data_IF_575317256418
#
_entry.id   IF_575317256418
#
_cell.length_a   1.000
_cell.length_b   1.000
_cell.length_c   1.000
_cell.angle_alpha   90.00
_cell.angle_beta   90.00
_cell.angle_gamma   90.00
#
_symmetry.space_group_name_H-M   'P 1'
#
loop_
_entity.id
_entity.type
_entity.pdbx_description
1 polymer ?
#
# COMPACT_ATOMS: atom_id res chain seq x y z
N UNK A 1 -25.47 78.89 32.44
CA UNK A 1 -24.91 78.58 30.71
C UNK A 1 -24.37 77.14 31.34
N UNK A 2 -25.23 76.10 31.55
CA UNK A 2 -24.54 74.49 32.01
C UNK A 2 -24.98 73.64 30.89
N UNK A 3 -26.60 74.23 30.40
CA UNK A 3 -27.24 73.39 29.28
C UNK A 3 -26.83 72.37 28.19
N UNK A 4 -25.81 73.15 26.92
CA UNK A 4 -25.60 72.78 26.02
C UNK A 4 -24.32 71.49 25.95
N UNK A 5 -23.83 71.31 27.15
CA UNK A 5 -22.81 70.06 27.61
C UNK A 5 -23.29 68.47 27.68
N UNK A 6 -24.30 68.55 28.28
CA UNK A 6 -25.39 67.15 28.73
C UNK A 6 -25.47 66.82 27.29
N UNK A 7 -26.43 67.50 26.62
CA UNK A 7 -26.83 66.98 24.88
C UNK A 7 -25.90 66.36 24.44
N UNK A 8 -24.85 66.77 24.30
CA UNK A 8 -23.79 66.68 23.46
C UNK A 8 -23.12 65.09 23.88
N UNK A 9 -23.11 64.99 24.91
CA UNK A 9 -22.45 63.42 26.06
C UNK A 9 -23.34 62.64 25.81
N UNK A 10 -24.60 62.73 25.81
CA UNK A 10 -26.38 61.75 25.35
C UNK A 10 -25.51 61.36 24.03
N UNK A 11 -25.73 62.04 23.02
CA UNK A 11 -25.51 61.86 21.64
C UNK A 11 -24.76 61.02 21.23
N UNK A 12 -23.47 61.87 21.60
CA UNK A 12 -22.14 60.90 21.57
C UNK A 12 -22.21 59.32 22.13
N UNK A 13 -22.76 59.06 23.19
CA UNK A 13 -23.23 57.77 24.08
C UNK A 13 -24.19 57.12 23.51
N UNK A 14 -25.45 57.65 22.52
CA UNK A 14 -25.88 56.93 21.95
C UNK A 14 -25.76 56.82 20.53
N UNK A 15 -24.74 57.56 20.00
CA UNK A 15 -24.27 56.75 18.64
C UNK A 15 -22.60 56.27 18.97
N UNK A 16 -22.76 55.57 19.99
CA UNK A 16 -21.43 55.15 20.49
C UNK A 16 -22.15 53.00 20.49
N UNK A 17 -22.86 53.49 21.48
CA UNK A 17 -24.03 52.25 21.39
C UNK A 17 -24.68 52.02 20.06
N UNK A 18 -24.74 52.99 19.03
CA UNK A 18 -25.71 52.59 17.82
C UNK A 18 -24.77 52.02 17.33
N UNK A 19 -22.97 52.42 16.80
CA UNK A 19 -21.76 51.71 16.24
C UNK A 19 -21.79 50.49 16.93
N UNK A 20 -21.45 50.40 18.07
CA UNK A 20 -21.63 48.90 18.77
C UNK A 20 -22.38 47.63 18.43
N UNK A 21 -23.92 48.02 17.85
CA UNK A 21 -25.18 47.45 17.79
C UNK A 21 -24.95 46.70 16.23
N UNK A 22 -23.96 47.80 15.56
CA UNK A 22 -24.12 48.07 13.95
C UNK A 22 -22.92 47.16 13.85
N UNK A 23 -21.90 46.50 14.38
CA UNK A 23 -21.10 45.29 14.35
C UNK A 23 -21.99 44.55 13.71
N UNK A 24 -22.91 44.67 13.11
CA UNK A 24 -23.88 43.30 11.89
C UNK A 24 -22.38 42.07 12.12
N UNK A 25 -23.36 41.31 12.49
CA UNK A 25 -22.84 39.74 12.19
C UNK A 25 -22.95 39.71 11.01
N UNK A 26 -21.79 39.40 10.47
CA UNK A 26 -21.01 38.91 8.89
C UNK A 26 -22.38 37.49 8.77
N UNK A 27 -23.26 37.92 7.75
CA UNK A 27 -24.61 36.71 7.43
C UNK A 27 -23.27 35.71 6.78
N UNK A 28 -23.25 34.75 6.98
CA UNK A 28 -22.06 33.47 7.05
C UNK A 28 -22.41 33.08 5.64
N UNK A 29 -21.32 33.47 4.78
CA UNK A 29 -21.41 33.27 3.35
C UNK A 29 -21.48 31.83 3.15
N UNK A 30 -21.77 31.34 2.24
CA UNK A 30 -22.10 29.64 2.14
C UNK A 30 -20.54 29.24 1.78
N UNK A 31 -19.84 29.72 1.45
CA UNK A 31 -18.30 29.00 1.87
C UNK A 31 -17.52 28.94 3.10
N UNK A 32 -18.30 29.28 4.15
CA UNK A 32 -17.81 29.62 5.83
C UNK A 32 -18.18 28.14 6.34
N UNK A 33 -17.70 27.46 7.27
CA UNK A 33 -18.02 25.95 7.61
C UNK A 33 -19.23 26.16 8.44
N UNK A 34 -20.11 25.29 7.81
CA UNK A 34 -21.35 24.87 8.79
C UNK A 34 -21.39 24.22 9.94
N UNK A 35 -22.02 25.46 10.84
CA UNK A 35 -22.00 25.21 12.37
C UNK A 35 -20.71 25.13 12.90
N UNK A 36 -19.95 26.34 13.06
CA UNK A 36 -18.76 26.76 13.26
C UNK A 36 -18.60 26.49 14.54
N UNK A 37 -19.71 26.81 15.24
CA UNK A 37 -20.08 27.47 17.09
C UNK A 37 -20.31 26.50 17.64
N UNK A 38 -20.73 24.94 16.96
CA UNK A 38 -22.01 23.93 17.67
C UNK A 38 -20.22 22.66 17.49
N UNK A 39 -18.82 23.10 17.11
CA UNK A 39 -17.90 21.58 17.88
C UNK A 39 -17.29 21.59 15.91
N UNK A 40 -16.90 20.24 16.02
CA UNK A 40 -16.47 19.61 14.73
C UNK A 40 -17.88 19.45 13.67
N UNK A 41 -17.36 19.81 12.64
CA UNK A 41 -18.63 19.49 11.59
C UNK A 41 -18.01 17.82 11.12
N UNK A 42 -19.06 17.37 10.95
CA UNK A 42 -18.98 15.52 10.84
C UNK A 42 -19.35 15.34 9.51
N UNK A 43 -18.36 14.90 9.20
CA UNK A 43 -18.15 14.52 7.50
C UNK A 43 -18.01 13.07 7.44
N UNK A 44 -19.42 12.30 6.79
CA UNK A 44 -19.81 10.83 6.88
C UNK A 44 -18.84 10.69 5.40
N UNK A 45 -17.87 9.36 5.78
CA UNK A 45 -17.28 8.91 4.54
C UNK A 45 -17.31 7.51 4.57
N UNK A 46 -17.30 7.31 2.68
CA UNK A 46 -17.70 5.91 2.67
C UNK A 46 -16.57 5.44 1.24
N UNK A 47 -16.11 4.50 1.46
CA UNK A 47 -15.18 4.18 0.19
C UNK A 47 -15.36 2.93 -0.71
N UNK A 48 -15.55 2.73 -1.62
CA UNK A 48 -15.48 1.72 -2.61
C UNK A 48 -14.49 1.68 -3.74
N UNK A 49 -13.72 0.23 -3.09
CA UNK A 49 -12.63 -0.29 -4.66
C UNK A 49 -13.54 -0.29 -5.79
N UNK A 50 -13.74 -0.33 -6.48
CA UNK A 50 -14.26 -0.64 -7.82
C UNK A 50 -13.53 -1.46 -8.45
N UNK A 51 -11.79 -1.38 -8.40
CA UNK A 51 -10.79 -2.26 -8.91
C UNK A 51 -9.71 -2.44 -8.33
N UNK A 52 -8.59 -3.31 -8.11
CA UNK A 52 -7.60 -3.02 -7.65
C UNK A 52 -6.33 -3.63 -9.21
N UNK A 53 -5.68 -2.51 -9.98
CA UNK A 53 -5.16 -3.26 -10.89
C UNK A 53 -4.25 -3.66 -10.89
N UNK A 54 -3.33 -3.30 -10.14
CA UNK A 54 -1.92 -3.43 -10.05
C UNK A 54 -0.99 -3.61 -8.48
N UNK A 55 0.22 -3.95 -8.17
CA UNK A 55 0.81 -3.90 -6.81
C UNK A 55 2.27 -3.93 -7.24
N UNK A 56 2.66 -2.66 -7.58
CA UNK A 56 4.00 -2.60 -8.26
C UNK A 56 5.26 -2.83 -7.06
N UNK A 57 5.87 -3.50 -6.47
CA UNK A 57 6.48 -3.90 -5.52
C UNK A 57 7.65 -3.27 -5.79
N UNK A 58 8.15 -2.88 -7.01
CA UNK A 58 9.11 -1.97 -6.89
C UNK A 58 9.38 -0.73 -6.94
N UNK A 59 8.37 -0.07 -7.31
CA UNK A 59 7.59 1.29 -7.11
C UNK A 59 7.33 1.70 -5.45
N UNK A 60 7.41 0.73 -4.77
CA UNK A 60 6.07 0.69 -3.13
C UNK A 60 4.63 1.37 -3.46
N UNK A 61 4.01 0.76 -4.66
CA UNK A 61 2.83 1.21 -4.75
C UNK A 61 1.90 0.58 -5.55
N UNK A 62 0.99 1.02 -5.60
CA UNK A 62 -0.67 0.09 -5.48
C UNK A 62 -1.76 1.16 -6.91
N UNK A 63 -2.17 0.52 -7.81
CA UNK A 63 -3.24 1.44 -8.75
C UNK A 63 -4.62 0.33 -8.42
N UNK A 64 -5.13 2.05 -8.02
CA UNK A 64 -6.36 1.16 -7.43
C UNK A 64 -7.54 2.55 -8.66
N UNK A 65 -8.82 1.89 -8.72
CA UNK A 65 -10.12 2.89 -9.01
C UNK A 65 -11.19 2.66 -8.06
N UNK A 66 -11.12 4.03 -7.46
CA UNK A 66 -12.10 3.99 -5.93
C UNK A 66 -13.07 4.79 -6.12
N UNK A 67 -14.29 4.84 -5.39
CA UNK A 67 -15.37 5.73 -5.02
C UNK A 67 -15.10 6.27 -3.65
N UNK A 68 -15.21 7.20 -3.81
CA UNK A 68 -15.46 8.20 -2.67
C UNK A 68 -16.84 9.30 -2.10
N UNK A 69 -17.40 8.73 -1.58
CA UNK A 69 -18.73 9.36 -1.02
C UNK A 69 -18.27 10.31 -0.03
N UNK A 70 -18.45 11.27 0.40
CA UNK A 70 -18.28 12.25 1.24
C UNK A 70 -19.99 12.78 2.00
N UNK A 71 -20.31 12.97 2.86
CA UNK A 71 -21.44 13.37 3.55
C UNK A 71 -21.36 14.34 4.63
N UNK A 72 -22.34 15.27 4.46
CA UNK A 72 -22.41 16.74 5.51
C UNK A 72 -23.42 16.82 5.96
N UNK A 73 -24.25 17.81 6.49
CA UNK A 73 -25.17 18.61 7.07
C UNK A 73 -24.96 20.11 6.94
N UNK A 74 -25.45 21.09 5.88
CA UNK A 74 -25.50 22.16 5.45
C UNK A 74 -27.03 22.98 5.95
N UNK A 75 -27.15 23.21 7.26
CA UNK A 75 -28.88 23.71 7.48
C UNK A 75 -28.79 25.19 5.63
N UNK A 76 -27.82 25.66 6.11
CA UNK A 76 -28.29 27.00 4.80
C UNK A 76 -28.66 26.82 3.65
N UNK A 77 -27.85 25.25 3.23
CA UNK A 77 -28.68 24.76 1.64
C UNK A 77 -30.06 23.85 1.83
N UNK A 78 -30.56 23.80 2.86
CA UNK A 78 -31.92 23.28 3.00
C UNK A 78 -32.93 23.76 2.29
N UNK A 79 -33.95 23.61 1.11
CA UNK A 79 -34.59 24.06 0.15
C UNK A 79 -35.92 23.46 0.26
N UNK A 80 -36.84 24.19 -0.16
CA UNK A 80 -38.53 23.52 -0.46
C UNK A 80 -38.57 22.60 -1.76
N UNK A 81 -38.55 21.53 -1.92
CA UNK A 81 -39.13 20.87 -3.20
C UNK A 81 -38.74 19.42 -2.81
N UNK A 82 -39.08 18.10 -3.67
CA UNK A 82 -39.19 16.58 -3.47
C UNK A 82 -37.52 16.70 -3.85
N UNK A 83 -36.92 17.20 -5.13
CA UNK A 83 -36.17 16.94 -5.73
C UNK A 83 -34.66 17.34 -5.03
N UNK A 84 -33.25 16.63 -5.60
CA UNK A 84 -31.66 17.22 -5.34
C UNK A 84 -31.29 18.34 -6.21
N UNK A 85 -30.81 19.17 -5.16
CA UNK A 85 -30.46 20.57 -5.92
C UNK A 85 -28.53 19.98 -6.50
N UNK A 86 -28.35 20.89 -7.18
CA UNK A 86 -27.26 20.45 -7.66
C UNK A 86 -26.21 21.80 -8.02
N UNK A 87 -25.24 21.97 -6.89
CA UNK A 87 -24.24 22.57 -6.76
C UNK A 87 -22.56 22.59 -7.48
N UNK A 88 -21.84 23.81 -7.84
CA UNK A 88 -20.66 23.24 -8.18
C UNK A 88 -19.96 23.34 -6.53
N UNK A 89 -18.91 22.46 -6.46
CA UNK A 89 -18.22 22.59 -5.56
C UNK A 89 -17.55 23.65 -4.63
N UNK A 90 -17.13 24.77 -5.59
CA UNK A 90 -16.52 26.13 -5.15
C UNK A 90 -17.29 26.76 -4.26
N UNK A 91 -18.64 26.95 -5.03
CA UNK A 91 -19.73 27.58 -4.28
C UNK A 91 -20.13 27.55 -3.17
N UNK A 92 -19.91 26.23 -2.53
CA UNK A 92 -20.48 26.14 -1.30
C UNK A 92 -19.31 25.95 -0.55
N UNK A 93 -19.34 25.49 0.89
CA UNK A 93 -18.40 24.93 1.71
C UNK A 93 -17.65 23.94 1.57
N UNK A 94 -16.80 23.15 1.53
CA UNK A 94 -15.86 21.76 1.23
C UNK A 94 -15.25 21.44 2.20
N UNK A 95 -15.20 19.77 2.62
CA UNK A 95 -14.00 19.94 3.93
C UNK A 95 -12.24 19.85 3.07
N UNK A 96 -12.21 19.99 1.84
CA UNK A 96 -11.37 19.85 1.48
C UNK A 96 -10.48 18.55 1.76
N UNK A 97 -11.01 17.85 1.41
CA UNK A 97 -10.18 16.18 2.08
C UNK A 97 -10.04 16.10 0.63
N UNK A 98 -8.75 15.67 0.62
CA UNK A 98 -7.85 15.08 -0.41
C UNK A 98 -6.99 13.39 -0.12
N UNK A 99 -6.66 12.99 -1.42
CA UNK A 99 -5.84 11.37 -1.03
C UNK A 99 -4.78 12.10 -0.63
N UNK A 100 -4.06 11.62 0.77
CA UNK A 100 -2.42 12.35 1.09
C UNK A 100 -1.31 11.26 0.79
N UNK A 101 -1.46 9.82 0.12
CA UNK A 101 -0.93 8.85 0.11
C UNK A 101 -0.22 8.66 -2.02
N UNK A 102 -1.00 9.99 -2.40
CA UNK A 102 -1.21 9.92 -3.99
C UNK A 102 0.93 9.61 -4.54
N UNK A 103 1.17 8.59 -5.37
CA UNK A 103 2.65 9.16 -6.23
C UNK A 103 2.58 9.43 -7.44
N UNK A 104 1.38 9.86 -8.16
CA UNK A 104 1.41 10.67 -8.65
C UNK A 104 -0.16 10.82 -9.38
N UNK A 105 -0.58 12.10 -10.03
CA UNK A 105 -1.80 12.80 -10.26
C UNK A 105 -2.69 11.97 -10.41
N UNK A 106 -3.83 11.48 -9.05
CA UNK A 106 -4.81 10.59 -9.33
C UNK A 106 -6.65 11.53 -10.45
N UNK A 107 -6.47 10.85 -11.10
CA UNK A 107 -7.42 11.22 -12.27
C UNK A 107 -9.02 11.28 -11.49
N UNK A 108 -9.75 12.32 -12.02
CA UNK A 108 -11.15 12.59 -10.96
C UNK A 108 -12.28 12.21 -12.43
N UNK A 109 -12.83 11.38 -12.32
CA UNK A 109 -13.66 11.14 -13.26
C UNK A 109 -15.04 11.42 -13.36
N UNK A 110 -15.93 11.77 -12.12
CA UNK A 110 -17.12 12.70 -11.76
C UNK A 110 -16.40 14.21 -11.75
N UNK A 111 -17.29 15.02 -12.44
CA UNK A 111 -17.18 16.20 -12.11
C UNK A 111 -17.74 16.88 -10.53
N UNK A 112 -16.86 18.10 -10.48
CA UNK A 112 -16.59 18.46 -9.17
C UNK A 112 -18.14 19.32 -9.06
N UNK A 113 -18.84 18.69 -8.63
CA UNK A 113 -20.57 19.12 -8.06
C UNK A 113 -20.96 18.36 -7.08
N UNK A 114 -21.50 18.85 -6.06
CA UNK A 114 -22.46 18.23 -5.35
C UNK A 114 -23.48 18.31 -5.13
N UNK A 115 -24.32 16.97 -4.63
CA UNK A 115 -26.21 17.23 -4.46
C UNK A 115 -26.47 17.29 -3.07
N UNK A 116 -27.42 18.45 -3.64
CA UNK A 116 -27.80 19.17 -1.81
C UNK A 116 -29.49 18.27 -1.82
N UNK A 117 -29.49 17.33 -0.75
CA UNK A 117 -31.05 17.31 -0.84
C UNK A 117 -31.58 18.35 0.02
N UNK A 118 -33.20 18.51 -0.04
CA UNK A 118 -34.30 19.31 0.70
C UNK A 118 -34.36 19.26 2.35
N UNK A 119 -33.34 18.75 2.43
CA UNK A 119 -33.06 18.88 4.20
C UNK A 119 -31.58 19.58 4.32
N UNK A 120 -30.83 19.98 3.43
CA UNK A 120 -29.48 20.47 3.70
C UNK A 120 -28.67 19.56 3.93
N UNK A 121 -28.92 18.00 3.26
CA UNK A 121 -27.61 17.12 3.33
C UNK A 121 -26.79 17.36 2.19
N UNK A 122 -25.74 17.43 2.28
CA UNK A 122 -24.86 17.56 1.09
C UNK A 122 -23.95 16.27 0.74
N UNK A 123 -24.09 15.90 -0.97
CA UNK A 123 -23.50 14.58 -1.10
C UNK A 123 -22.64 15.28 -2.21
N UNK A 124 -20.62 14.18 -2.04
CA UNK A 124 -19.80 15.01 -2.67
C UNK A 124 -19.25 13.12 -3.40
N UNK A 125 -19.59 12.94 -4.24
CA UNK A 125 -19.05 11.89 -4.84
C UNK A 125 -18.04 12.25 -5.95
N UNK A 126 -16.68 11.08 -5.89
CA UNK A 126 -15.86 11.43 -6.51
C UNK A 126 -15.29 9.86 -7.04
N UNK A 127 -14.95 9.67 -8.40
CA UNK A 127 -14.23 8.36 -8.72
C UNK A 127 -12.49 8.91 -9.13
N UNK A 128 -11.83 8.48 -8.15
CA UNK A 128 -10.57 8.34 -8.16
C UNK A 128 -9.86 7.42 -8.96
N UNK A 129 -8.95 7.39 -10.07
CA UNK A 129 -8.13 6.65 -10.56
C UNK A 129 -6.80 6.83 -10.79
N UNK A 130 -5.96 5.84 -9.99
CA UNK A 130 -4.69 6.12 -9.74
C UNK A 130 -4.03 5.07 -8.79
N UNK A 131 -2.21 5.71 -8.54
CA UNK A 131 -1.24 5.06 -7.71
C UNK A 131 -1.28 5.52 -6.77
N UNK A 132 -1.25 4.78 -5.48
CA UNK A 132 -1.60 5.10 -4.02
C UNK A 132 -0.11 4.50 -3.48
N UNK A 133 0.77 5.67 -2.83
CA UNK A 133 1.84 4.84 -1.95
C UNK A 133 1.73 4.06 -1.18
N UNK A 134 2.35 2.82 -1.24
CA UNK A 134 2.34 1.77 0.16
C UNK A 134 3.66 1.33 0.61
N UNK A 135 4.35 1.54 1.78
CA UNK A 135 5.50 0.81 2.32
C UNK A 135 5.52 -0.74 2.35
N UNK A 136 5.85 -1.74 1.29
CA UNK A 136 5.78 -2.97 1.26
C UNK A 136 6.88 -3.50 2.46
N UNK A 137 6.60 -4.77 2.90
CA UNK A 137 7.58 -5.64 4.10
C UNK A 137 7.77 -6.72 3.07
N UNK A 138 8.75 -6.72 2.58
CA UNK A 138 9.63 -8.20 1.63
C UNK A 138 10.25 -8.98 2.06
N UNK A 139 10.52 -9.12 3.37
CA UNK A 139 11.29 -10.12 3.73
C UNK A 139 11.00 -11.68 4.23
N UNK A 140 9.62 -11.71 3.98
CA UNK A 140 8.90 -12.81 3.55
C UNK A 140 8.75 -13.13 2.19
N UNK A 141 9.28 -12.52 1.06
CA UNK A 141 8.71 -12.62 0.15
C UNK A 141 9.23 -14.28 -0.67
N UNK A 142 8.71 -14.84 -0.86
CA UNK A 142 7.15 -14.65 -2.12
C UNK A 142 6.07 -14.72 -0.78
N UNK A 143 6.01 -15.33 0.04
CA UNK A 143 4.80 -15.64 1.06
C UNK A 143 4.53 -14.45 2.02
N UNK A 144 4.56 -13.34 1.37
CA UNK A 144 4.26 -12.24 2.16
C UNK A 144 2.55 -12.13 2.09
N UNK A 145 2.22 -10.98 3.08
CA UNK A 145 1.26 -10.60 3.46
C UNK A 145 1.33 -9.17 3.66
N UNK A 146 0.30 -8.35 3.01
CA UNK A 146 0.81 -6.80 2.74
C UNK A 146 -1.15 -6.27 2.62
N UNK A 147 -0.97 -4.95 3.65
CA UNK A 147 -1.71 -4.17 4.15
C UNK A 147 -1.44 -2.77 3.30
N UNK A 148 -2.44 -2.78 2.19
CA UNK A 148 -2.56 -1.55 1.50
C UNK A 148 -3.79 -0.85 1.85
N UNK A 149 -3.18 0.87 1.30
CA UNK A 149 -4.26 1.83 1.91
C UNK A 149 -4.76 2.57 1.04
N UNK A 150 -5.51 3.25 1.66
CA UNK A 150 -6.20 5.00 0.92
C UNK A 150 -6.58 5.80 1.84
N UNK A 151 -5.61 6.67 1.81
CA UNK A 151 -5.74 7.57 3.12
C UNK A 151 -6.17 9.01 2.51
N UNK A 152 -7.09 8.93 3.20
CA UNK A 152 -8.18 11.00 3.00
C UNK A 152 -7.19 11.75 4.35
N UNK A 153 -7.50 12.94 4.01
CA UNK A 153 -7.29 13.82 5.04
C UNK A 153 -8.15 15.25 4.33
N UNK A 154 -8.58 16.16 5.55
CA UNK A 154 -9.47 17.14 5.33
C UNK A 154 -8.50 18.16 5.49
N UNK A 155 -7.34 18.78 4.76
CA UNK A 155 -5.89 19.20 4.77
C UNK A 155 -6.18 20.52 5.25
N UNK A 156 -7.25 21.78 5.53
CA UNK A 156 -7.64 23.03 5.69
C UNK A 156 -7.96 22.70 7.52
N UNK A 157 -8.49 21.50 7.86
CA UNK A 157 -9.07 21.58 9.53
C UNK A 157 -8.70 20.91 9.95
N UNK A 158 -8.66 21.27 11.30
CA UNK A 158 -8.48 20.59 12.66
C UNK A 158 -9.26 19.80 12.58
N UNK A 159 -8.57 18.47 13.73
CA UNK A 159 -9.64 17.34 14.31
C UNK A 159 -10.96 18.25 15.13
N UNK A 160 -10.45 18.97 15.87
CA UNK A 160 -11.56 20.04 16.47
C UNK A 160 -12.63 20.73 15.49
N UNK A 161 -12.12 21.06 14.63
CA UNK A 161 -13.27 21.59 12.97
C UNK A 161 -13.67 20.76 12.59
N UNK A 162 -12.98 19.84 11.38
CA UNK A 162 -13.90 18.73 11.05
C UNK A 162 -13.50 17.49 11.67
N UNK A 163 -14.41 16.00 11.07
CA UNK A 163 -14.08 15.05 11.80
C UNK A 163 -14.79 14.18 10.99
N UNK A 164 -14.07 13.47 10.30
CA UNK A 164 -14.18 11.97 9.29
C UNK A 164 -14.36 11.20 9.97
N UNK A 165 -15.88 10.79 9.26
CA UNK A 165 -16.26 9.09 10.40
C UNK A 165 -17.18 8.35 9.23
N UNK A 166 -17.05 7.13 9.39
CA UNK A 166 -17.72 6.63 8.76
C UNK A 166 -18.85 6.49 8.10
N UNK A 167 -19.65 6.49 6.97
CA UNK A 167 -20.82 6.50 6.83
C UNK A 167 -22.07 5.47 7.10
N UNK A 168 -23.03 6.26 8.20
CA UNK A 168 -23.74 5.42 8.87
C UNK A 168 -24.70 4.91 7.52
N UNK A 169 -25.50 5.67 6.65
CA UNK A 169 -26.65 5.21 5.54
C UNK A 169 -25.75 3.80 5.05
N UNK A 170 -24.58 4.04 4.60
CA UNK A 170 -23.83 2.46 4.16
C UNK A 170 -23.93 1.60 4.90
N UNK A 171 -23.49 2.14 5.88
CA UNK A 171 -23.60 0.98 7.29
C UNK A 171 -24.79 0.16 7.16
N UNK A 172 -26.08 1.10 7.02
CA UNK A 172 -27.43 0.48 7.01
C UNK A 172 -28.40 -0.42 6.32
N UNK A 173 -27.29 0.01 4.82
CA UNK A 173 -27.67 -0.40 3.44
C UNK A 173 -26.80 -1.90 3.39
N UNK A 174 -26.30 -1.90 4.33
CA UNK A 174 -25.69 -3.95 4.82
C UNK A 174 -23.69 -3.41 4.32
N UNK A 175 -23.28 -2.14 3.92
CA UNK A 175 -22.07 -2.52 3.57
C UNK A 175 -21.22 -1.93 4.59
N UNK A 176 -20.44 -2.85 5.32
CA UNK A 176 -20.01 -3.17 6.46
C UNK A 176 -18.83 -1.78 6.89
N UNK A 177 -18.59 -1.36 7.77
CA UNK A 177 -17.99 -0.19 7.98
C UNK A 177 -17.62 0.97 7.20
N UNK A 178 -19.34 1.26 6.43
CA UNK A 178 -19.15 1.80 5.08
C UNK A 178 -17.91 1.65 4.25
N UNK A 179 -16.96 0.70 3.86
CA UNK A 179 -16.34 0.18 2.85
C UNK A 179 -15.84 -0.68 2.39
N UNK A 180 -15.99 -0.80 1.06
CA UNK A 180 -15.75 -2.11 0.18
C UNK A 180 -15.15 -2.58 -0.24
N UNK A 181 -14.81 -3.52 -1.24
CA UNK A 181 -13.84 -3.81 -2.44
C UNK A 181 -15.05 -4.73 -3.09
N UNK A 182 -14.97 -4.22 -4.77
CA UNK A 182 -15.54 -5.04 -6.08
C UNK A 182 -15.65 -6.64 -5.48
N UNK A 183 -16.46 -7.74 -5.81
CA UNK A 183 -15.85 -9.16 -5.78
C UNK A 183 -15.43 -9.50 -7.28
N UNK A 184 -15.45 -8.58 -8.54
CA UNK A 184 -14.79 -8.83 -9.58
C UNK A 184 -13.53 -8.09 -9.80
N UNK A 185 -12.45 -7.59 -8.62
CA UNK A 185 -11.13 -6.96 -8.86
C UNK A 185 -10.42 -8.04 -9.63
N UNK A 186 -9.72 -7.33 -10.82
CA UNK A 186 -8.71 -7.36 -11.43
C UNK A 186 -7.35 -7.82 -11.23
N UNK A 187 -7.26 -8.61 -9.61
CA UNK A 187 -5.77 -8.58 -8.96
C UNK A 187 -5.64 -10.44 -9.27
N UNK A 188 -4.83 -10.62 -10.15
CA UNK A 188 -4.32 -11.73 -10.77
C UNK A 188 -3.46 -12.62 -9.32
N UNK A 189 -2.31 -11.70 -8.86
CA UNK A 189 -1.42 -11.94 -7.88
C UNK A 189 -1.64 -11.83 -6.70
N UNK A 190 -2.82 -12.00 -6.21
CA UNK A 190 -2.97 -11.49 -4.76
C UNK A 190 -4.45 -11.81 -4.57
N UNK A 191 -4.68 -12.28 -3.50
CA UNK A 191 -6.03 -12.82 -2.48
C UNK A 191 -6.27 -11.20 -1.08
N UNK A 192 -7.21 -11.00 -1.79
CA UNK A 192 -8.14 -10.03 -0.73
C UNK A 192 -8.46 -10.63 0.69
N UNK A 193 -8.23 -10.35 1.74
CA UNK A 193 -8.31 -11.19 2.81
C UNK A 193 -9.59 -10.63 3.54
N UNK A 194 -9.38 -9.29 3.95
CA UNK A 194 -9.96 -8.32 4.56
C UNK A 194 -9.76 -6.91 4.54
N UNK A 195 -10.87 -6.26 5.13
CA UNK A 195 -10.74 -4.67 5.03
C UNK A 195 -11.08 -4.18 6.40
N UNK A 196 -10.15 -2.78 6.86
CA UNK A 196 -11.03 -2.37 7.88
C UNK A 196 -10.82 -0.79 7.39
N UNK A 197 -11.67 -0.15 8.33
CA UNK A 197 -11.65 1.80 8.23
C UNK A 197 -11.04 1.68 9.39
N UNK A 198 -10.41 3.19 9.53
CA UNK A 198 -9.44 4.15 10.89
C UNK A 198 -9.35 5.49 10.39
N UNK A 199 -10.53 6.00 11.54
CA UNK A 199 -10.36 7.15 11.47
C UNK A 199 -9.28 7.54 11.92
N UNK A 200 -8.26 8.01 11.64
CA UNK A 200 -7.10 8.74 12.66
C UNK A 200 -6.81 10.25 12.39
N UNK A 201 -5.79 10.55 12.63
CA UNK A 201 -5.15 11.57 12.50
C UNK A 201 -3.75 11.76 11.80
N UNK A 202 -4.42 13.20 10.98
CA UNK A 202 -3.16 13.21 9.61
C UNK A 202 -2.21 14.18 10.06
N UNK A 203 -0.87 14.11 10.53
CA UNK A 203 0.28 14.74 10.92
C UNK A 203 0.58 15.53 9.39
N UNK A 204 0.36 16.19 9.07
CA UNK A 204 1.38 16.93 7.43
C UNK A 204 2.59 17.29 7.90
N UNK A 205 2.60 18.11 9.44
CA UNK A 205 3.98 18.70 9.86
C UNK A 205 3.40 18.56 11.23
N UNK A 206 5.20 18.67 11.97
CA UNK A 206 4.96 19.27 13.55
C UNK A 206 4.22 20.35 14.12
N UNK A 207 2.77 20.69 14.52
CA UNK A 207 1.34 21.30 15.05
C UNK A 207 0.70 21.51 14.18
N UNK A 208 -0.02 20.70 12.64
CA UNK A 208 -0.54 20.45 11.78
C UNK A 208 -0.93 19.30 11.44
N UNK A 209 -2.04 19.12 12.69
CA UNK A 209 -2.87 17.96 12.34
C UNK A 209 -4.37 18.56 12.05
N UNK A 210 -4.61 17.14 11.33
CA UNK A 210 -5.94 17.21 9.96
C UNK A 210 -6.67 15.97 10.59
N UNK A 211 -8.17 16.07 10.42
CA UNK A 211 -8.95 15.05 10.43
C UNK A 211 -8.59 13.73 9.30
N UNK A 212 -8.16 12.53 9.64
CA UNK A 212 -7.55 11.92 8.64
C UNK A 212 -8.76 10.25 8.97
N UNK A 213 -8.95 9.29 7.56
CA UNK A 213 -9.43 8.63 7.30
C UNK A 213 -8.71 7.38 6.22
N UNK A 214 -8.61 6.75 6.86
CA UNK A 214 -8.11 5.33 5.79
C UNK A 214 -9.09 3.92 5.79
N UNK A 215 -8.90 3.93 4.47
CA UNK A 215 -9.48 2.63 4.31
C UNK A 215 -8.29 1.43 3.96
N UNK A 216 -7.95 0.29 4.69
CA UNK A 216 -7.24 -0.42 4.62
C UNK A 216 -7.62 -1.74 4.17
N UNK A 217 -6.59 -2.28 3.40
CA UNK A 217 -7.52 -4.16 2.71
C UNK A 217 -5.98 -4.49 3.28
N UNK A 218 -6.16 -6.02 3.57
CA UNK A 218 -5.41 -6.80 3.72
C UNK A 218 -5.43 -7.74 2.59
N UNK A 219 -4.13 -8.32 1.56
CA UNK A 219 -4.05 -9.02 0.75
C UNK A 219 -2.87 -9.87 0.90
N UNK A 220 -2.79 -11.52 0.88
CA UNK A 220 -1.71 -11.98 0.55
C UNK A 220 -1.44 -12.50 -0.61
N UNK A 221 0.11 -12.60 -1.36
CA UNK A 221 0.20 -13.14 -2.36
C UNK A 221 -0.08 -14.53 -3.05
N UNK A 222 -0.44 -14.71 -4.24
CA UNK A 222 0.22 -15.86 -4.70
C UNK A 222 0.89 -16.62 -5.36
N UNK A 223 1.26 -17.36 -4.14
CA UNK A 223 2.92 -17.97 -4.57
C UNK A 223 3.22 -18.89 -5.76
N UNK A 224 1.90 -19.53 -6.62
CA UNK A 224 2.32 -20.57 -7.38
C UNK A 224 2.76 -19.88 -8.44
N UNK A 225 2.83 -18.58 -9.21
CA UNK A 225 3.42 -18.59 -10.21
C UNK A 225 5.05 -18.02 -9.74
N UNK A 226 5.93 -17.98 -8.45
CA UNK A 226 7.26 -17.93 -7.79
C UNK A 226 7.53 -19.12 -7.86
N UNK A 227 6.96 -20.16 -7.05
CA UNK A 227 6.88 -21.91 -7.11
C UNK A 227 7.23 -22.18 -8.27
N UNK A 228 6.58 -21.83 -9.39
CA UNK A 228 6.75 -22.90 -10.44
C UNK A 228 7.45 -22.06 -11.57
N UNK A 229 7.73 -20.93 -11.62
CA UNK A 229 8.54 -20.35 -12.87
C UNK A 229 9.43 -19.54 -11.80
N UNK A 230 9.94 -19.54 -10.21
CA UNK A 230 11.08 -18.94 -9.80
C UNK A 230 11.70 -20.07 -9.17
N UNK A 231 11.37 -20.58 -8.13
CA UNK A 231 12.36 -21.86 -7.34
C UNK A 231 12.67 -23.09 -8.29
N UNK A 232 11.34 -23.50 -8.85
CA UNK A 232 11.56 -24.91 -9.49
C UNK A 232 12.44 -24.82 -10.26
N UNK A 233 12.81 -23.46 -11.62
CA UNK A 233 14.21 -23.57 -12.60
C UNK A 233 15.15 -23.92 -11.80
N UNK A 234 15.34 -23.04 -10.49
CA UNK A 234 16.37 -22.96 -9.82
C UNK A 234 16.55 -24.24 -9.13
N UNK A 235 16.10 -25.03 -8.30
CA UNK A 235 15.98 -26.34 -7.73
C UNK A 235 17.09 -26.87 -9.07
N UNK A 236 15.76 -27.66 -9.90
CA UNK A 236 16.67 -27.88 -11.48
C UNK A 236 18.03 -27.34 -11.97
N UNK A 237 18.51 -26.22 -11.51
CA UNK A 237 19.98 -25.98 -12.08
C UNK A 237 20.66 -26.74 -10.78
N UNK A 238 20.11 -26.52 -9.41
CA UNK A 238 21.31 -27.09 -8.56
C UNK A 238 21.05 -28.49 -8.55
N UNK A 239 19.92 -29.00 -9.14
CA UNK A 239 19.91 -30.23 -8.99
C UNK A 239 21.19 -30.89 -10.28
N UNK A 240 21.25 -30.48 -11.22
CA UNK A 240 22.04 -30.54 -12.61
C UNK A 240 23.39 -30.55 -11.87
N UNK A 241 23.58 -29.23 -11.21
CA UNK A 241 25.17 -29.13 -10.51
C UNK A 241 25.42 -30.47 -9.78
N UNK A 242 24.37 -30.99 -8.95
CA UNK A 242 24.75 -32.45 -8.25
C UNK A 242 25.08 -33.60 -9.47
N UNK A 243 24.71 -33.55 -10.09
CA UNK A 243 24.94 -34.87 -11.73
C UNK A 243 26.40 -34.94 -11.79
N UNK A 244 27.11 -34.49 -11.45
CA UNK A 244 28.68 -34.82 -11.70
C UNK A 244 29.33 -35.71 -10.77
N UNK A 245 28.55 -35.70 -9.23
CA UNK A 245 28.94 -36.84 -8.43
C UNK A 245 28.59 -37.98 -9.14
N UNK A 246 27.83 -38.43 -9.84
CA UNK A 246 27.83 -39.85 -10.55
C UNK A 246 28.32 -40.04 -11.65
N UNK A 247 28.97 -39.06 -12.23
CA UNK A 247 30.30 -39.04 -13.45
C UNK A 247 31.21 -39.63 -12.81
N UNK A 248 31.86 -40.98 -13.28
CA UNK A 248 33.11 -41.27 -13.03
C UNK A 248 34.21 -40.65 -13.04
N UNK A 249 35.51 -40.01 -11.91
CA UNK A 249 35.97 -39.11 -11.85
C UNK A 249 37.63 -39.12 -13.10
N UNK A 250 37.52 -40.53 -13.80
CA UNK A 250 38.43 -40.75 -15.08
C UNK A 250 37.69 -39.59 -15.93
N UNK A 251 36.44 -39.47 -15.95
CA UNK A 251 35.64 -38.51 -16.92
C UNK A 251 35.54 -37.36 -16.69
N UNK A 252 37.03 -36.79 -15.92
CA UNK A 252 36.92 -35.28 -15.50
C UNK A 252 36.36 -34.06 -16.23
N UNK A 253 36.90 -34.14 -17.09
CA UNK A 253 36.06 -32.90 -18.40
C UNK A 253 34.92 -32.80 -18.47
N UNK A 254 34.35 -33.70 -18.55
CA UNK A 254 32.68 -34.07 -18.78
C UNK A 254 32.05 -33.16 -17.16
N UNK A 255 32.79 -34.07 -16.16
CA UNK A 255 32.19 -32.94 -14.61
C UNK A 255 32.45 -32.10 -15.01
N UNK A 256 33.67 -30.96 -15.01
CA UNK A 256 34.53 -29.66 -14.99
C UNK A 256 33.34 -28.80 -15.86
N UNK A 257 32.62 -29.32 -17.45
CA UNK A 257 32.11 -29.04 -18.05
C UNK A 257 30.81 -28.93 -17.70
N UNK A 258 29.86 -29.56 -16.86
CA UNK A 258 28.79 -29.54 -16.31
C UNK A 258 28.53 -28.74 -15.25
N UNK A 259 29.94 -29.00 -14.36
CA UNK A 259 29.48 -27.86 -12.81
C UNK A 259 30.10 -26.58 -13.18
N UNK A 260 30.76 -25.95 -14.03
CA UNK A 260 30.99 -25.18 -14.62
C UNK A 260 29.69 -24.47 -15.67
N UNK A 261 29.32 -25.07 -16.01
CA UNK A 261 27.89 -24.88 -17.06
C UNK A 261 27.02 -24.85 -16.12
N UNK A 262 26.62 -25.45 -15.27
CA UNK A 262 25.69 -25.31 -13.78
C UNK A 262 25.77 -23.53 -13.72
N UNK A 263 27.06 -23.33 -12.89
CA UNK A 263 27.40 -21.85 -12.25
C UNK A 263 27.04 -20.77 -13.42
N UNK A 264 27.28 -21.19 -14.51
CA UNK A 264 27.15 -19.99 -15.53
C UNK A 264 25.61 -19.62 -15.61
N UNK A 265 24.97 -20.88 -15.82
CA UNK A 265 23.37 -20.91 -15.84
C UNK A 265 22.74 -20.45 -14.65
N UNK A 266 23.26 -20.63 -13.35
CA UNK A 266 22.59 -20.05 -12.18
C UNK A 266 23.12 -18.64 -12.15
N UNK A 267 23.81 -18.02 -12.77
CA UNK A 267 24.46 -16.63 -12.23
C UNK A 267 23.51 -16.01 -13.40
N UNK A 268 23.56 -16.37 -14.52
CA UNK A 268 22.46 -15.82 -15.36
C UNK A 268 20.73 -16.07 -15.12
N UNK A 269 20.41 -16.89 -14.82
CA UNK A 269 18.83 -16.94 -13.88
C UNK A 269 18.82 -16.48 -12.92
N UNK A 270 20.23 -15.98 -12.21
CA UNK A 270 19.76 -14.83 -10.82
C UNK A 270 19.73 -13.81 -11.20
N UNK A 271 20.46 -13.00 -12.80
CA UNK A 271 20.51 -11.69 -13.22
C UNK A 271 18.77 -11.92 -13.86
N UNK A 272 18.63 -12.65 -14.43
CA UNK A 272 17.08 -12.80 -14.83
C UNK A 272 16.00 -12.48 -13.91
N UNK A 273 16.08 -12.89 -12.92
CA UNK A 273 15.15 -12.72 -11.91
C UNK A 273 15.04 -11.47 -10.82
N UNK A 274 16.71 -11.31 -10.70
CA UNK A 274 16.70 -10.39 -10.03
C UNK A 274 16.29 -9.02 -11.12
N UNK A 275 16.29 -8.66 -11.70
CA UNK A 275 15.86 -7.71 -13.22
C UNK A 275 14.31 -7.53 -12.80
N UNK A 276 13.26 -8.08 -12.05
CA UNK A 276 12.00 -8.67 -11.87
C UNK A 276 11.63 -8.04 -10.41
N UNK A 277 12.75 -7.80 -9.26
CA UNK A 277 12.74 -7.76 -8.09
C UNK A 277 13.09 -6.38 -7.38
N UNK A 278 11.94 -5.83 -6.18
CA UNK A 278 13.08 -4.01 -6.02
C UNK A 278 14.06 -4.49 -5.41
N UNK A 279 14.82 -3.42 -5.04
CA UNK A 279 16.13 -3.24 -4.69
C UNK A 279 15.76 -2.70 -3.17
N UNK A 280 15.92 -3.40 -2.57
CA UNK A 280 16.01 -3.97 -1.22
C UNK A 280 16.99 -3.42 0.27
N UNK A 281 16.84 -2.76 0.81
CA UNK A 281 18.07 -2.81 1.76
C UNK A 281 18.35 -3.93 2.74
N UNK A 282 17.64 -4.72 2.53
CA UNK A 282 17.23 -6.25 3.38
C UNK A 282 17.13 -7.35 2.57
N UNK A 283 17.69 -8.62 3.21
CA UNK A 283 17.20 -9.84 2.43
C UNK A 283 16.28 -10.82 2.91
N UNK A 284 15.95 -10.87 1.31
CA UNK A 284 14.22 -11.69 1.45
C UNK A 284 14.78 -13.14 1.15
N UNK A 285 13.25 -13.88 1.70
CA UNK A 285 13.24 -15.43 1.86
C UNK A 285 14.01 -16.03 0.65
N UNK A 286 13.53 -15.32 -0.67
CA UNK A 286 13.92 -15.67 -2.04
C UNK A 286 15.05 -15.39 -2.65
N UNK A 287 16.08 -13.98 -1.58
CA UNK A 287 17.27 -13.93 -1.60
C UNK A 287 18.23 -14.81 -1.10
N UNK A 288 18.10 -15.33 0.04
CA UNK A 288 18.72 -16.32 1.13
C UNK A 288 18.41 -17.69 0.78
N UNK A 289 17.81 -18.17 -0.51
CA UNK A 289 17.49 -19.36 -1.41
C UNK A 289 18.55 -19.35 -2.26
N UNK A 290 18.65 -18.13 -3.27
CA UNK A 290 19.14 -17.96 -4.14
C UNK A 290 20.96 -17.95 -3.44
N UNK A 291 21.29 -17.63 -2.89
CA UNK A 291 22.48 -17.49 -1.66
C UNK A 291 22.46 -18.18 -1.72
N UNK A 292 22.05 -19.29 -0.90
CA UNK A 292 22.12 -20.57 -0.74
C UNK A 292 22.50 -21.69 -1.63
N UNK A 293 21.73 -21.47 -2.68
CA UNK A 293 22.00 -22.48 -3.73
C UNK A 293 23.26 -22.30 -4.50
N UNK A 294 23.27 -20.63 -4.86
CA UNK A 294 24.78 -20.54 -5.39
C UNK A 294 26.48 -20.84 -4.47
N UNK A 295 25.98 -20.72 -3.04
CA UNK A 295 26.91 -21.57 -2.23
C UNK A 295 26.86 -23.08 -2.60
N UNK A 296 25.84 -23.49 -2.84
CA UNK A 296 25.68 -25.10 -3.00
C UNK A 296 26.36 -25.63 -3.85
N UNK A 297 26.19 -24.46 -5.42
CA UNK A 297 26.75 -24.81 -6.70
C UNK A 297 28.30 -24.53 -6.50
N UNK A 298 28.68 -23.30 -6.10
CA UNK A 298 30.29 -23.45 -6.36
C UNK A 298 30.72 -24.29 -5.06
N UNK A 299 30.48 -24.62 -4.28
CA UNK A 299 31.28 -25.90 -3.53
C UNK A 299 30.74 -27.47 -4.45
N UNK A 300 30.54 -27.44 -5.39
CA UNK A 300 30.26 -28.66 -6.17
C UNK A 300 31.04 -28.48 -7.11
N UNK A 301 31.15 -27.49 -7.37
CA UNK A 301 32.74 -27.18 -8.58
C UNK A 301 33.86 -26.84 -7.84
N UNK A 302 34.22 -26.82 -6.39
CA UNK A 302 35.26 -26.63 -5.78
C UNK A 302 35.56 -28.55 -6.01
N UNK A 303 34.46 -29.19 -5.04
CA UNK A 303 34.84 -30.74 -5.17
C UNK A 303 35.11 -31.53 -6.36
N UNK A 304 33.93 -31.05 -7.56
CA UNK A 304 34.91 -31.42 -8.88
C UNK A 304 36.45 -31.65 -9.08
N UNK A 305 36.78 -29.87 -8.90
CA UNK A 305 38.49 -29.86 -9.09
C UNK A 305 39.51 -30.65 -8.33
N UNK A 306 38.55 -30.97 -6.80
CA UNK A 306 39.83 -31.48 -6.05
C UNK A 306 39.65 -33.00 -6.28
N UNK A 307 38.22 -33.60 -6.47
CA UNK A 307 38.25 -34.81 -7.40
C UNK A 307 39.31 -35.34 -7.93
N UNK A 308 38.87 -34.27 -9.30
CA UNK A 308 40.02 -34.21 -10.54
C UNK A 308 41.40 -34.56 -9.98
N UNK A 309 41.74 -33.43 -9.24
CA UNK A 309 43.24 -33.62 -8.86
C UNK A 309 43.57 -34.41 -8.18
N UNK A 310 43.03 -35.27 -7.11
CA UNK A 310 43.26 -36.48 -6.53
C UNK A 310 43.27 -37.54 -7.76
N UNK A 311 42.16 -37.84 -8.75
CA UNK A 311 42.31 -39.07 -9.53
C UNK A 311 43.88 -38.72 -10.31
N UNK A 312 44.14 -37.70 -10.70
CA UNK A 312 45.36 -37.35 -11.46
C UNK A 312 46.60 -37.60 -10.32
N UNK A 313 46.43 -37.53 -9.20
CA UNK A 313 47.90 -38.28 -8.26
C UNK A 313 47.18 -39.46 -8.32
N UNK A 314 46.49 -40.41 -8.94
CA UNK A 314 46.31 -41.87 -8.60
C UNK A 314 45.35 -42.15 -7.26
N UNK A 315 44.61 -41.38 -6.61
CA UNK A 315 43.98 -41.36 -5.36
C UNK A 315 42.53 -41.90 -5.96
N UNK A 316 42.27 -42.25 -7.51
CA UNK A 316 41.10 -42.32 -7.62
C UNK A 316 40.07 -43.26 -6.48
N UNK A 317 40.12 -44.11 -5.63
CA UNK A 317 39.57 -44.46 -4.81
C UNK A 317 38.94 -43.86 -3.70
N UNK A 318 40.13 -42.86 -3.22
CA UNK A 318 39.62 -41.80 -2.73
C UNK A 318 38.60 -40.58 -2.88
N UNK A 319 38.54 -40.44 -4.64
CA UNK A 319 38.43 -39.68 -4.81
C UNK A 319 36.73 -39.77 -5.26
N UNK A 320 36.42 -41.00 -5.51
CA UNK A 320 34.39 -42.13 -5.56
C UNK A 320 34.40 -42.36 -4.46
N UNK A 321 35.08 -42.01 -3.12
CA UNK A 321 34.56 -41.95 -1.63
C UNK A 321 34.02 -40.39 -1.01
N UNK A 322 34.33 -39.77 -1.83
CA UNK A 322 34.28 -38.12 -1.78
C UNK A 322 32.82 -38.20 -2.82
N UNK A 323 32.77 -38.00 -3.68
CA UNK A 323 31.56 -38.27 -4.55
C UNK A 323 30.49 -38.93 -4.18
N UNK A 324 30.82 -39.92 -3.79
CA UNK A 324 29.50 -40.82 -3.06
C UNK A 324 29.03 -40.15 -1.86
N UNK A 325 29.86 -39.62 -0.84
CA UNK A 325 29.53 -38.72 0.61
C UNK A 325 28.67 -37.45 -0.44
N UNK A 326 29.18 -37.00 -1.16
CA UNK A 326 28.62 -35.91 -1.58
C UNK A 326 27.27 -35.87 -2.32
N UNK A 327 26.84 -37.03 -3.12
CA UNK A 327 25.88 -37.41 -3.34
C UNK A 327 24.74 -37.47 -2.17
N UNK A 328 24.75 -37.81 -1.49
CA UNK A 328 24.24 -37.30 0.24
C UNK A 328 23.99 -36.60 0.95
N UNK A 329 24.98 -36.02 0.80
CA UNK A 329 25.27 -34.28 1.43
C UNK A 329 24.72 -33.46 1.13
N UNK A 330 24.99 -33.02 -0.19
CA UNK A 330 24.95 -32.10 -1.09
C UNK A 330 23.24 -31.59 -0.80
N UNK A 331 22.16 -33.03 -1.43
CA UNK A 331 20.99 -32.39 -1.20
C UNK A 331 20.32 -32.40 0.10
N UNK A 332 21.23 -33.14 1.34
CA UNK A 332 20.32 -32.82 2.41
C UNK A 332 20.98 -31.87 3.15
N UNK A 333 21.70 -30.78 3.02
CA UNK A 333 22.17 -29.93 3.35
C UNK A 333 21.25 -28.95 2.63
N UNK A 334 20.99 -28.83 1.17
CA UNK A 334 20.41 -27.99 0.28
C UNK A 334 18.30 -28.47 1.10
N UNK A 335 18.05 -29.38 1.23
CA UNK A 335 16.60 -29.60 1.79
C UNK A 335 16.38 -28.93 2.82
N UNK A 336 17.56 -29.22 4.02
CA UNK A 336 17.31 -28.50 5.25
C UNK A 336 17.46 -27.46 5.13
N UNK A 337 18.22 -26.54 4.31
CA UNK A 337 18.50 -25.08 4.51
C UNK A 337 17.69 -24.15 3.77
N UNK A 338 16.53 -25.33 3.03
CA UNK A 338 15.19 -25.01 2.26
C UNK A 338 14.32 -24.49 2.97
N UNK A 339 13.76 -25.48 4.00
CA UNK A 339 13.06 -25.62 5.03
C UNK A 339 13.12 -24.54 6.22
N UNK A 340 14.39 -24.53 6.48
CA UNK A 340 14.81 -23.26 7.45
C UNK A 340 14.18 -21.97 6.90
N UNK A 341 14.91 -21.66 5.44
CA UNK A 341 14.67 -20.60 5.18
C UNK A 341 13.22 -20.30 4.88
N UNK A 342 12.52 -21.30 4.16
CA UNK A 342 11.04 -20.93 4.38
C UNK A 342 10.22 -21.47 5.59
N UNK A 343 10.21 -21.87 6.67
CA UNK A 343 9.61 -21.88 7.80
C UNK A 343 9.89 -20.99 8.65
N UNK A 344 11.16 -20.46 8.80
CA UNK A 344 11.51 -19.51 10.06
C UNK A 344 10.91 -18.74 9.90
N UNK A 345 10.26 -17.98 11.19
CA UNK A 345 9.14 -16.84 11.10
C UNK A 345 10.52 -15.54 11.13
N UNK A 346 10.27 -14.71 10.22
CA UNK A 346 11.26 -13.75 9.66
C UNK A 346 10.87 -12.29 10.08
N UNK A 347 10.24 -12.23 11.29
CA UNK A 347 9.79 -10.78 12.15
C UNK A 347 9.78 -9.69 10.65
#
# INVERSE_FOLDING_TARGET
MIIPRIKFLLLAGFLAIAIQFARGAETPTLIDRPNAESGPTQISVAIWFVDVSSIDSAQQSFTADVVVVLRWKDPRLAHVGGGVALYPLDQIWNPRVVVVNETNSISHRFPDSVEVAADGTVIYRQRLVGSFAQALILKSFPFDKQVFRVQLAAVKYSPSEVSLVPDEKWIAAGISQAAGISPSITLPDWTVEKWEVKPLVYTLAPGLENSGYAVEFTASRNVQHYILKVILPLVLIVMMSWAVFWIDPVTSNSQISIAVTSMLTLIAYRFAVDSQLPRLPYMTRLDAFFLTSTILVFFSLIEVLVTTIMDNNHQTERAKKIDRCCRVIFPAIFAIASIAIFTHPRG
#
